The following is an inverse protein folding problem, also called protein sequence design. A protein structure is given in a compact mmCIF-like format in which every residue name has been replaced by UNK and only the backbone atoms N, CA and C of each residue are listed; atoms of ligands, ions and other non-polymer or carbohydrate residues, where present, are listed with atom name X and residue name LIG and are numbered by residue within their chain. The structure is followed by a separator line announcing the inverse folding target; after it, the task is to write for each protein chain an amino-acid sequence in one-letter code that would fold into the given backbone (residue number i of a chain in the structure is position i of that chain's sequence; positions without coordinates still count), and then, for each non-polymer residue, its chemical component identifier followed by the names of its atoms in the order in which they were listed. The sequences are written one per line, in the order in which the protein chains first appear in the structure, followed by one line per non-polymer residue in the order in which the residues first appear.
data_IF_314804629941
#
_entry.id   IF_314804629941
#
_cell.length_a   1.000
_cell.length_b   1.000
_cell.length_c   1.000
_cell.angle_alpha   90.00
_cell.angle_beta   90.00
_cell.angle_gamma   90.00
#
_symmetry.space_group_name_H-M   'P 1'
#
loop_
_entity.id
_entity.type
_entity.pdbx_description
1 polymer ?
#
# COMPACT_ATOMS: atom_id res chain seq x y z
N UNK A 1 -10.51 -9.26 10.15
CA UNK A 1 -10.09 -10.38 8.75
C UNK A 1 -8.80 -10.84 8.73
N UNK A 2 -9.10 -12.43 8.57
CA UNK A 2 -7.44 -13.35 8.20
C UNK A 2 -7.35 -13.66 6.81
N UNK A 3 -6.20 -13.74 6.15
CA UNK A 3 -6.14 -14.98 4.95
C UNK A 3 -6.01 -16.57 6.02
N UNK A 4 -6.82 -17.60 5.19
CA UNK A 4 -6.74 -18.57 5.77
C UNK A 4 -5.73 -19.62 4.88
N UNK A 5 -6.28 -19.34 3.73
CA UNK A 5 -5.26 -20.16 2.32
C UNK A 5 -5.19 -19.33 1.53
N UNK A 6 -3.86 -19.88 0.82
CA UNK A 6 -3.49 -18.93 -0.65
C UNK A 6 -2.97 -20.63 -1.37
N UNK A 7 -3.58 -20.14 -2.63
CA UNK A 7 -3.19 -21.06 -3.47
C UNK A 7 -2.81 -20.26 -4.65
N UNK A 8 -1.13 -20.18 -5.21
CA UNK A 8 -0.61 -19.72 -6.46
C UNK A 8 -0.54 -20.85 -7.68
N UNK A 9 -0.56 -20.18 -8.56
CA UNK A 9 -0.15 -21.14 -9.79
C UNK A 9 0.79 -20.41 -10.53
N UNK A 10 1.65 -20.76 -11.00
CA UNK A 10 2.07 -20.07 -12.45
C UNK A 10 2.59 -18.27 -11.98
N UNK A 11 2.84 -18.43 -11.24
CA UNK A 11 3.36 -16.87 -10.13
C UNK A 11 5.04 -16.72 -10.10
N UNK A 12 5.95 -16.23 -10.79
CA UNK A 12 7.42 -16.02 -10.84
C UNK A 12 8.50 -16.84 -11.04
N UNK A 13 8.59 -17.36 -9.53
CA UNK A 13 9.61 -18.82 -10.24
C UNK A 13 8.55 -19.88 -9.28
N UNK A 14 7.21 -19.59 -9.19
CA UNK A 14 6.61 -20.60 -8.11
C UNK A 14 5.70 -21.51 -9.20
N UNK A 15 5.88 -22.41 -9.49
CA UNK A 15 4.95 -23.18 -10.40
C UNK A 15 3.03 -23.52 -9.63
N UNK A 16 3.27 -23.69 -8.56
CA UNK A 16 2.27 -24.16 -7.58
C UNK A 16 2.72 -24.56 -6.63
N UNK A 17 1.79 -23.47 -5.51
CA UNK A 17 2.00 -23.32 -4.16
C UNK A 17 0.61 -23.41 -3.15
N UNK A 18 0.35 -23.78 -2.47
CA UNK A 18 -0.66 -24.07 -1.20
C UNK A 18 -0.02 -23.64 0.35
N UNK A 19 -0.62 -22.84 0.78
CA UNK A 19 -0.65 -22.33 2.02
C UNK A 19 -1.74 -22.12 2.98
N UNK A 20 -1.39 -22.67 3.65
CA UNK A 20 -3.13 -22.86 5.20
C UNK A 20 -1.80 -21.95 6.00
N UNK A 21 -2.44 -20.57 6.01
CA UNK A 21 -1.46 -19.89 7.18
C UNK A 21 -2.15 -19.49 8.32
N UNK A 22 -1.40 -19.01 9.27
CA UNK A 22 -2.40 -18.91 10.27
C UNK A 22 -2.92 -17.86 11.01
N UNK A 23 -3.59 -17.22 11.73
CA UNK A 23 -3.95 -16.31 11.62
C UNK A 23 -3.71 -14.99 12.77
N UNK A 24 -2.84 -15.62 13.30
CA UNK A 24 -1.48 -15.02 13.98
C UNK A 24 -0.06 -14.36 13.43
N UNK A 25 0.16 -15.75 13.05
CA UNK A 25 1.84 -15.78 12.44
C UNK A 25 2.38 -17.19 12.36
N UNK A 26 2.37 -17.00 10.94
CA UNK A 26 2.99 -17.70 9.79
C UNK A 26 4.66 -17.48 9.55
N UNK A 27 5.47 -18.22 9.13
CA UNK A 27 6.50 -17.99 9.10
C UNK A 27 7.56 -19.38 7.83
N UNK A 28 7.73 -18.20 6.71
CA UNK A 28 8.60 -18.92 6.19
C UNK A 28 9.48 -18.73 5.60
N UNK A 29 10.60 -19.98 5.46
CA UNK A 29 12.10 -20.16 6.00
C UNK A 29 12.23 -20.77 3.98
N UNK A 30 13.64 -20.28 4.06
CA UNK A 30 14.32 -21.20 2.67
C UNK A 30 15.61 -20.26 2.15
N UNK A 31 16.45 -20.51 1.62
CA UNK A 31 17.98 -20.04 0.94
C UNK A 31 17.53 -18.76 0.22
N UNK A 32 18.73 -18.17 0.04
CA UNK A 32 18.28 -17.20 -0.98
C UNK A 32 17.56 -17.69 -2.55
N UNK A 33 16.55 -16.92 -3.35
CA UNK A 33 16.21 -17.10 -4.72
C UNK A 33 15.22 -18.45 -4.51
N UNK A 34 14.73 -19.14 -3.26
CA UNK A 34 13.70 -20.21 -3.14
C UNK A 34 12.57 -19.66 -3.73
N UNK A 35 12.03 -18.24 -3.81
CA UNK A 35 10.64 -17.93 -4.00
C UNK A 35 10.02 -17.14 -2.90
N UNK A 36 10.78 -17.28 -1.73
CA UNK A 36 9.88 -16.78 -0.41
C UNK A 36 9.43 -15.42 -0.80
N UNK A 37 9.86 -14.42 -1.62
CA UNK A 37 9.47 -12.96 -1.70
C UNK A 37 8.22 -12.98 -2.62
N UNK A 38 8.13 -13.93 -3.57
CA UNK A 38 7.22 -14.46 -4.83
C UNK A 38 5.64 -15.00 -4.12
N UNK A 39 6.16 -15.54 -2.84
CA UNK A 39 5.07 -15.80 -2.13
C UNK A 39 4.10 -14.69 -1.74
N UNK A 40 5.15 -13.92 -0.84
CA UNK A 40 4.81 -12.45 0.01
C UNK A 40 4.26 -11.58 -1.20
N UNK A 41 4.73 -11.26 -2.26
CA UNK A 41 4.39 -10.63 -3.88
C UNK A 41 2.88 -11.15 -4.02
N UNK A 42 2.57 -12.67 -3.71
CA UNK A 42 0.95 -13.33 -4.28
C UNK A 42 0.06 -12.61 -3.45
N UNK A 43 0.50 -12.52 -2.39
CA UNK A 43 -0.57 -12.36 -0.97
C UNK A 43 -0.61 -10.76 -1.40
N UNK A 44 0.37 -9.96 -1.58
CA UNK A 44 0.13 -8.72 -1.74
C UNK A 44 -0.40 -8.34 -2.92
N UNK A 45 -0.68 -9.01 -3.81
CA UNK A 45 -1.34 -8.87 -5.37
C UNK A 45 -2.76 -9.24 -4.89
N UNK A 46 -3.28 -9.93 -4.11
CA UNK A 46 -4.25 -10.63 -4.13
C UNK A 46 -5.24 -9.12 -2.87
N UNK A 47 -4.41 -8.69 -2.16
CA UNK A 47 -5.03 -7.34 -1.60
C UNK A 47 -4.69 -6.09 -2.37
N UNK A 48 -4.15 -5.76 -3.29
CA UNK A 48 -3.62 -4.41 -3.70
C UNK A 48 -4.05 -4.64 -5.41
N UNK A 49 -4.31 -5.42 -5.63
CA UNK A 49 -4.38 -6.17 -7.43
C UNK A 49 -3.27 -5.60 -8.20
N UNK A 50 -2.23 -5.14 -8.01
CA UNK A 50 -1.17 -4.87 -8.19
C UNK A 50 0.81 -5.30 -7.07
N UNK A 51 2.00 -5.95 -8.32
CA UNK A 51 2.67 -5.74 -7.07
C UNK A 51 3.19 -4.87 -6.47
N UNK A 52 4.09 -5.06 -5.84
CA UNK A 52 5.29 -3.73 -5.10
C UNK A 52 6.61 -3.89 -5.90
N UNK A 53 6.88 -4.62 -6.92
CA UNK A 53 8.13 -4.99 -7.18
C UNK A 53 8.01 -4.52 -8.61
N UNK A 54 7.37 -4.76 -9.46
CA UNK A 54 7.20 -4.46 -10.88
C UNK A 54 5.63 -3.78 -11.25
N UNK A 55 5.45 -2.72 -12.13
CA UNK A 55 4.20 -2.63 -12.96
C UNK A 55 4.17 -3.46 -14.03
N UNK A 56 4.96 -4.30 -14.56
CA UNK A 56 5.07 -4.84 -15.29
C UNK A 56 4.46 -6.36 -14.99
N UNK A 57 2.81 -6.67 -15.97
CA UNK A 57 2.15 -8.21 -15.65
C UNK A 57 3.20 -9.38 -16.40
N UNK A 58 3.83 -8.63 -17.65
CA UNK A 58 4.68 -9.96 -17.73
C UNK A 58 5.87 -10.66 -16.58
N UNK A 59 6.75 -9.61 -15.83
CA UNK A 59 7.26 -10.67 -15.53
C UNK A 59 6.84 -11.01 -14.24
N UNK A 60 5.11 -11.21 -13.48
CA UNK A 60 4.59 -11.92 -13.00
C UNK A 60 4.21 -13.42 -13.25
N UNK A 61 4.41 -13.21 -14.93
CA UNK A 61 4.21 -14.46 -14.79
C UNK A 61 5.24 -15.58 -14.63
N UNK A 62 5.33 -16.59 -14.35
CA UNK A 62 6.18 -17.81 -14.97
C UNK A 62 6.49 -17.61 -16.53
N UNK A 63 7.95 -18.02 -16.18
CA UNK A 63 8.90 -18.10 -17.76
C UNK A 63 7.89 -19.92 -18.81
N UNK A 64 7.51 -19.43 -19.71
CA UNK A 64 6.93 -20.54 -20.06
C UNK A 64 5.48 -20.81 -19.91
N UNK A 65 4.50 -20.13 -19.05
CA UNK A 65 3.33 -20.24 -18.91
C UNK A 65 2.82 -18.82 -19.41
N UNK A 66 1.38 -18.86 -19.83
CA UNK A 66 1.12 -17.94 -20.71
C UNK A 66 -0.12 -16.93 -19.95
N UNK A 67 -0.33 -17.02 -17.89
CA UNK A 67 -1.05 -17.06 -17.35
C UNK A 67 -0.46 -17.18 -15.78
N UNK A 68 -0.86 -16.09 -14.57
CA UNK A 68 -0.69 -17.12 -13.36
C UNK A 68 -2.24 -16.60 -12.95
N UNK A 69 -2.20 -17.57 -11.98
CA UNK A 69 -3.80 -17.24 -11.05
C UNK A 69 -2.88 -17.61 -9.46
N UNK A 70 -3.73 -16.73 -8.41
CA UNK A 70 -3.43 -16.16 -7.35
C UNK A 70 -4.65 -16.29 -6.73
N UNK A 71 -4.84 -17.16 -5.61
CA UNK A 71 -6.46 -17.66 -5.16
C UNK A 71 -6.23 -17.73 -3.66
N UNK A 72 -6.77 -17.06 -2.91
CA UNK A 72 -7.31 -16.85 -1.55
C UNK A 72 -8.33 -17.33 -0.89
N UNK A 73 -8.43 -17.61 0.71
CA UNK A 73 -9.80 -18.00 1.31
C UNK A 73 -9.19 -16.86 2.61
N UNK A 74 -9.99 -15.74 2.57
CA UNK A 74 -9.86 -14.61 3.19
C UNK A 74 -11.50 -15.06 4.72
N UNK A 75 -10.83 -15.06 6.09
CA UNK A 75 -11.74 -15.45 7.06
C UNK A 75 -12.26 -14.11 7.04
N UNK A 76 -13.13 -13.63 7.41
CA UNK A 76 -14.13 -12.12 7.72
C UNK A 76 -15.53 -12.27 8.98
N UNK A 77 -14.90 -12.68 10.25
CA UNK A 77 -16.06 -12.97 10.93
C UNK A 77 -16.48 -14.55 11.01
N UNK A 78 -15.92 -15.08 10.54
CA UNK A 78 -16.07 -17.06 10.62
C UNK A 78 -16.64 -17.29 9.04
N UNK A 79 -16.77 -16.07 8.51
CA UNK A 79 -17.49 -15.90 6.96
C UNK A 79 -16.13 -16.17 5.62
N UNK A 80 -16.16 -17.26 5.25
CA UNK A 80 -15.07 -17.23 4.03
C UNK A 80 -15.15 -16.60 2.59
N UNK A 81 -14.78 -15.91 2.15
CA UNK A 81 -14.82 -15.36 1.73
C UNK A 81 -13.71 -15.40 -0.23
N UNK A 82 -13.50 -16.39 -0.97
CA UNK A 82 -12.93 -16.50 -1.73
C UNK A 82 -12.17 -15.14 -2.46
N UNK A 83 -11.36 -14.98 -2.48
CA UNK A 83 -10.58 -13.60 -3.20
C UNK A 83 -9.72 -14.54 -4.43
N UNK A 84 -9.83 -13.94 -5.85
CA UNK A 84 -8.93 -14.68 -7.05
C UNK A 84 -8.70 -13.36 -7.95
N UNK A 85 -7.21 -13.32 -8.30
CA UNK A 85 -6.42 -12.62 -9.49
C UNK A 85 -5.72 -13.13 -9.95
N UNK A 86 -6.11 -13.24 -11.48
CA UNK A 86 -5.54 -13.95 -12.93
C UNK A 86 -4.95 -12.46 -13.22
N UNK A 87 -3.89 -12.83 -13.84
CA UNK A 87 -3.06 -12.23 -14.52
C UNK A 87 -2.24 -12.87 -16.01
N UNK A 88 -2.78 -12.17 -17.47
CA UNK A 88 -1.97 -12.27 -18.76
C UNK A 88 -1.98 -11.42 -19.43
N UNK A 89 -1.13 -11.87 -20.49
CA UNK A 89 -1.39 -10.56 -21.66
C UNK A 89 -1.85 -9.71 -21.73
N UNK A 90 -3.30 -9.42 -21.33
CA UNK A 90 -4.92 -9.08 -21.64
C UNK A 90 -5.02 -7.74 -20.29
N UNK A 91 -4.25 -8.36 -19.25
CA UNK A 91 -4.60 -7.23 -17.93
C UNK A 91 -4.49 -8.44 -16.51
N UNK A 92 -4.76 -7.86 -15.44
CA UNK A 92 -5.54 -8.88 -14.56
C UNK A 92 -7.16 -8.74 -14.57
N UNK A 93 -7.41 -9.69 -14.20
CA UNK A 93 -8.66 -10.15 -13.81
C UNK A 93 -9.09 -9.99 -12.03
N UNK A 94 -9.97 -9.83 -11.76
CA UNK A 94 -10.07 -10.13 -10.23
C UNK A 94 -11.47 -10.51 -9.88
N UNK A 95 -11.82 -11.80 -9.36
CA UNK A 95 -13.21 -11.98 -8.30
C UNK A 95 -13.18 -11.88 -6.33
N UNK A 96 -14.18 -11.39 -6.44
CA UNK A 96 -14.62 -11.92 -4.83
C UNK A 96 -16.04 -12.25 -4.61
N UNK A 97 -15.81 -13.54 -4.05
CA UNK A 97 -16.91 -13.99 -3.55
C UNK A 97 -17.60 -14.38 -5.08
N UNK A 98 -16.81 -14.79 -6.42
CA UNK A 98 -17.14 -15.27 -7.40
C UNK A 98 -17.71 -14.56 -8.57
N UNK A 99 -18.01 -12.86 -7.70
CA UNK A 99 -18.36 -12.02 -8.56
C UNK A 99 -16.91 -10.84 -9.27
N UNK A 100 -17.12 -10.13 -9.85
CA UNK A 100 -16.61 -9.21 -10.54
C UNK A 100 -16.12 -7.86 -9.89
N UNK A 101 -15.16 -7.56 -8.89
CA UNK A 101 -15.51 -5.84 -8.38
C UNK A 101 -15.35 -4.94 -9.29
N UNK A 102 -16.54 -4.06 -8.91
CA UNK A 102 -16.32 -2.87 -9.66
C UNK A 102 -14.79 -2.41 -9.76
N UNK A 103 -13.91 -2.36 -9.08
CA UNK A 103 -13.01 -2.01 -9.09
C UNK A 103 -11.70 -2.39 -8.54
N UNK A 104 -10.68 -2.78 -8.93
CA UNK A 104 -9.55 -3.39 -7.72
C UNK A 104 -8.83 -2.95 -6.51
N UNK A 105 -9.63 -1.35 -6.20
CA UNK A 105 -9.70 -1.18 -4.70
C UNK A 105 -10.42 -1.51 -3.89
N UNK A 106 -11.45 -2.55 -4.69
CA UNK A 106 -12.36 -3.40 -3.46
C UNK A 106 -11.76 -4.80 -3.08
N UNK A 107 -10.72 -4.71 -3.66
CA UNK A 107 -9.45 -5.85 -3.02
C UNK A 107 -9.26 -5.91 -1.75
N UNK A 108 -8.71 -4.16 -1.69
CA UNK A 108 -7.95 -3.93 -0.17
C UNK A 108 -9.18 -3.99 0.63
N UNK A 109 -10.18 -3.65 0.27
CA UNK A 109 -11.33 -3.85 1.25
C UNK A 109 -11.51 -5.29 1.62
N UNK A 110 -11.34 -6.51 0.88
CA UNK A 110 -11.35 -7.75 0.89
C UNK A 110 -10.38 -7.96 1.86
N UNK A 111 -9.34 -7.80 1.36
CA UNK A 111 -7.81 -8.20 2.05
C UNK A 111 -6.99 -7.52 2.21
N UNK A 112 -7.07 -6.52 3.52
CA UNK A 112 -6.44 -5.43 4.42
C UNK A 112 -5.05 -5.84 3.90
N UNK A 113 -3.87 -5.42 3.36
CA UNK A 113 -2.38 -5.97 3.30
C UNK A 113 -1.48 -4.90 3.13
N UNK A 114 -0.21 -4.97 4.36
CA UNK A 114 0.54 -3.61 4.04
C UNK A 114 1.57 -5.23 3.88
N UNK A 115 3.12 -3.91 3.49
CA UNK A 115 3.96 -4.97 3.37
C UNK A 115 5.51 -4.11 3.85
N UNK A 116 6.52 -4.34 4.88
CA UNK A 116 7.61 -4.26 4.87
C UNK A 116 8.59 -5.00 4.16
N UNK A 117 9.15 -4.57 2.96
CA UNK A 117 9.84 -5.14 1.94
C UNK A 117 12.02 -4.14 2.17
N UNK A 118 12.72 -4.93 1.63
CA UNK A 118 13.73 -4.38 1.17
C UNK A 118 13.73 -2.84 0.54
N UNK A 119 12.98 -2.71 0.19
CA UNK A 119 13.14 -1.45 -1.02
C UNK A 119 11.79 -0.34 0.08
N UNK A 120 11.56 -0.13 0.77
CA UNK A 120 10.94 0.65 1.78
C UNK A 120 10.81 1.54 1.40
N UNK A 121 12.26 2.00 1.75
CA UNK A 121 12.83 3.51 1.74
C UNK A 121 12.74 4.00 0.94
N UNK A 122 11.93 3.35 -0.67
CA UNK A 122 11.20 4.02 -1.92
C UNK A 122 9.74 4.97 -1.20
N UNK A 123 9.57 4.93 -0.28
CA UNK A 123 8.37 5.48 0.32
C UNK A 123 8.88 6.66 0.41
N UNK A 124 10.14 7.52 1.44
CA UNK A 124 11.06 8.29 1.36
C UNK A 124 11.65 9.26 0.07
N UNK A 125 12.53 8.37 -0.18
CA UNK A 125 12.98 8.85 -1.89
C UNK A 125 12.65 9.10 -3.05
N UNK A 126 11.38 8.47 -2.88
CA UNK A 126 10.18 8.56 -4.41
C UNK A 126 9.42 9.70 -4.23
N UNK A 127 8.91 10.50 -5.35
CA UNK A 127 8.46 11.23 -5.53
C UNK A 127 6.65 11.45 -4.86
N UNK A 128 6.02 12.48 -4.68
CA UNK A 128 5.04 12.87 -4.26
C UNK A 128 3.52 11.37 -4.30
N UNK A 129 4.08 11.09 -5.80
CA UNK A 129 2.87 9.88 -6.13
C UNK A 129 3.06 8.96 -5.11
N UNK A 130 4.34 8.43 -4.42
CA UNK A 130 4.33 7.06 -3.51
C UNK A 130 3.40 7.49 -2.45
N UNK A 131 3.76 8.49 -1.81
CA UNK A 131 3.45 8.93 -0.36
C UNK A 131 1.82 9.43 -0.58
N UNK A 132 1.56 10.21 -2.00
CA UNK A 132 -0.49 9.95 -2.15
C UNK A 132 -1.08 8.35 -2.11
N UNK A 133 -0.33 7.44 -2.81
CA UNK A 133 -0.47 6.22 -2.49
C UNK A 133 -0.96 5.78 -0.84
N UNK A 134 0.14 5.62 -0.53
CA UNK A 134 0.55 5.53 0.76
C UNK A 134 -0.71 6.19 1.58
N UNK A 135 -0.55 7.19 1.51
CA UNK A 135 -1.59 8.30 2.36
C UNK A 135 -3.43 7.81 1.72
N UNK A 136 -3.32 7.62 0.69
CA UNK A 136 -4.84 6.98 0.29
C UNK A 136 -4.92 5.71 0.57
N UNK A 137 -4.22 4.59 0.79
CA UNK A 137 -4.70 3.09 1.17
C UNK A 137 -4.84 2.96 2.58
N UNK A 138 -4.45 4.20 3.22
CA UNK A 138 -4.34 4.40 5.23
C UNK A 138 -5.86 5.02 5.51
N UNK A 139 -6.40 6.29 4.55
CA UNK A 139 -7.62 7.09 4.56
C UNK A 139 -8.63 6.16 3.71
N UNK A 140 -8.29 4.95 2.77
CA UNK A 140 -8.82 4.12 2.32
C UNK A 140 -9.78 3.05 3.45
N UNK A 141 -9.14 2.60 4.68
CA UNK A 141 -9.47 1.81 5.57
C UNK A 141 -10.18 2.78 7.13
N UNK A 142 -10.06 3.67 6.81
CA UNK A 142 -10.41 4.40 7.93
C UNK A 142 -11.27 5.16 7.89
N UNK A 143 -11.61 6.11 6.41
CA UNK A 143 -13.00 6.45 6.12
C UNK A 143 -13.69 5.83 5.13
N UNK A 144 -15.02 5.65 5.26
CA UNK A 144 -15.94 4.38 4.53
C UNK A 144 -16.43 5.36 3.34
N UNK A 145 -16.55 7.24 3.19
CA UNK A 145 -16.91 7.73 1.98
C UNK A 145 -15.48 7.57 1.13
N UNK A 146 -14.62 7.27 1.47
CA UNK A 146 -13.54 8.19 0.66
C UNK A 146 -13.06 7.41 -0.85
N UNK A 147 -13.36 6.12 -0.46
CA UNK A 147 -13.19 5.23 -2.06
C UNK A 147 -14.33 6.16 -3.04
N UNK A 148 -15.52 6.00 -2.54
CA UNK A 148 -16.33 6.76 -4.12
C UNK A 148 -15.96 8.17 -4.18
N UNK A 149 -15.63 9.03 -3.54
CA UNK A 149 -15.06 10.64 -3.51
C UNK A 149 -14.11 10.41 -4.49
N UNK A 150 -12.93 9.43 -3.93
CA UNK A 150 -12.03 9.36 -4.97
C UNK A 150 -12.47 8.71 -6.38
N UNK A 151 -13.31 7.79 -6.57
CA UNK A 151 -13.55 7.16 -7.96
C UNK A 151 -13.99 8.32 -8.53
N UNK A 152 -15.24 9.14 -7.98
CA UNK A 152 -15.78 10.35 -8.64
C UNK A 152 -14.30 11.20 -8.95
N UNK A 153 -14.08 11.71 -7.94
CA UNK A 153 -12.90 13.04 -8.40
C UNK A 153 -12.20 12.39 -9.60
N UNK A 154 -11.77 10.69 -9.60
CA UNK A 154 -10.78 10.76 -10.75
C UNK A 154 -10.92 10.34 -11.87
N UNK A 155 -12.43 10.30 -12.06
CA UNK A 155 -14.03 10.42 -13.39
C UNK A 155 -13.68 11.71 -13.89
N UNK A 156 -14.35 12.86 -12.97
CA UNK A 156 -14.61 13.99 -13.26
C UNK A 156 -12.63 14.88 -13.79
N UNK A 157 -11.50 14.07 -12.83
CA UNK A 157 -10.19 14.37 -13.13
C UNK A 157 -10.08 14.46 -15.09
N UNK A 158 -9.80 12.93 -15.71
CA UNK A 158 -9.90 12.45 -16.46
C UNK A 158 -10.65 12.97 -17.48
N UNK A 159 -12.05 13.43 -17.61
CA UNK A 159 -12.89 14.06 -18.26
C UNK A 159 -12.21 15.23 -18.48
N UNK A 160 -12.13 16.40 -17.90
CA UNK A 160 -11.55 17.61 -17.57
C UNK A 160 -9.98 17.75 -18.44
N UNK A 161 -9.42 16.39 -17.95
CA UNK A 161 -8.08 16.76 -18.59
C UNK A 161 -8.52 16.17 -19.86
N UNK A 162 -9.27 15.23 -20.32
CA UNK A 162 -9.22 14.84 -21.73
C UNK A 162 -10.01 16.22 -22.91
N UNK A 163 -10.75 16.81 -21.84
CA UNK A 163 -11.12 18.20 -22.84
C UNK A 163 -10.47 19.14 -22.82
N UNK A 164 -9.21 19.10 -21.90
CA UNK A 164 -8.13 19.98 -21.97
C UNK A 164 -6.84 20.01 -23.30
N UNK A 165 -6.98 18.37 -23.10
CA UNK A 165 -6.20 17.66 -24.30
C UNK A 165 -6.64 18.28 -25.73
N UNK A 166 -7.93 17.79 -25.67
CA UNK A 166 -8.57 18.48 -27.40
C UNK A 166 -8.64 20.13 -27.26
N UNK A 167 -7.88 20.91 -26.33
CA UNK A 167 -7.95 22.31 -26.51
C UNK A 167 -9.20 22.95 -26.65
N UNK A 168 -10.25 22.45 -25.66
CA UNK A 168 -11.97 22.71 -25.91
C UNK A 168 -11.47 24.03 -25.00
N UNK A 169 -12.99 25.15 -25.43
CA UNK A 169 -12.64 26.19 -24.81
C UNK A 169 -12.95 26.09 -23.63
N UNK A 170 -12.60 27.25 -22.62
CA UNK A 170 -13.25 27.14 -21.08
C UNK A 170 -14.36 27.01 -20.70
N UNK A 171 -15.98 27.22 -21.25
CA UNK A 171 -17.26 27.00 -21.18
C UNK A 171 -16.78 25.45 -21.29
N UNK A 172 -16.42 24.35 -22.13
CA UNK A 172 -16.60 23.11 -22.15
C UNK A 172 -16.14 22.83 -20.94
N UNK A 173 -14.54 23.24 -20.69
CA UNK A 173 -13.91 22.38 -19.80
C UNK A 173 -14.13 22.77 -18.18
N UNK A 174 -14.93 24.00 -17.97
CA UNK A 174 -15.71 24.21 -16.75
C UNK A 174 -16.99 23.75 -15.98
N UNK A 175 -16.85 22.95 -17.49
CA UNK A 175 -18.43 22.15 -16.39
C UNK A 175 -18.00 20.96 -15.93
N UNK A 176 -16.89 21.04 -15.37
CA UNK A 176 -16.29 19.62 -14.70
C UNK A 176 -16.15 19.89 -13.57
N UNK A 177 -15.34 21.69 -13.21
CA UNK A 177 -15.36 22.52 -12.29
C UNK A 177 -16.12 22.07 -10.91
N UNK A 178 -16.98 22.25 -11.21
CA UNK A 178 -18.08 21.72 -9.83
C UNK A 178 -17.86 21.11 -9.01
N UNK A 179 -17.85 19.76 -9.80
CA UNK A 179 -17.51 18.22 -9.37
C UNK A 179 -16.22 17.76 -8.87
N UNK A 180 -15.41 18.15 -9.66
CA UNK A 180 -13.70 18.56 -9.52
C UNK A 180 -13.30 18.85 -7.99
N UNK A 181 -13.68 20.30 -7.55
CA UNK A 181 -13.65 21.12 -6.63
C UNK A 181 -14.79 20.35 -5.52
N UNK A 182 -15.83 19.77 -5.08
CA UNK A 182 -16.69 19.11 -4.65
C UNK A 182 -16.00 17.78 -4.03
N UNK A 183 -15.67 16.43 -4.84
CA UNK A 183 -15.10 15.51 -4.60
C UNK A 183 -13.29 16.19 -4.39
N UNK A 184 -12.62 17.01 -4.42
CA UNK A 184 -11.47 17.36 -3.91
C UNK A 184 -11.31 18.26 -3.10
N UNK A 185 -12.54 18.53 -2.29
CA UNK A 185 -12.54 19.14 -0.83
C UNK A 185 -12.54 18.10 -0.08
N UNK A 186 -13.72 17.10 -0.08
CA UNK A 186 -13.75 15.84 0.29
C UNK A 186 -12.48 14.98 0.70
N UNK A 187 -11.77 14.91 -0.64
CA UNK A 187 -11.03 14.18 -0.24
C UNK A 187 -9.73 14.67 0.85
N UNK A 188 -9.48 16.27 0.61
CA UNK A 188 -8.33 17.08 1.16
C UNK A 188 -8.90 16.83 2.60
N UNK A 189 -9.84 16.99 2.98
CA UNK A 189 -10.11 17.23 4.81
C UNK A 189 -10.17 15.92 5.11
N UNK A 190 -10.91 14.50 4.29
CA UNK A 190 -10.38 13.15 4.81
C UNK A 190 -8.59 12.46 5.00
N UNK A 191 -7.88 13.36 3.94
CA UNK A 191 -6.30 12.62 3.79
C UNK A 191 -6.21 14.05 5.37
N UNK A 192 -6.52 15.60 5.13
CA UNK A 192 -6.02 16.51 6.43
C UNK A 192 -6.27 15.60 7.96
N UNK A 193 -7.07 15.13 8.46
CA UNK A 193 -7.84 14.48 9.46
C UNK A 193 -6.85 13.29 9.72
N UNK A 194 -6.42 12.28 8.22
CA UNK A 194 -5.99 11.38 8.38
C UNK A 194 -4.62 11.24 9.00
N UNK A 195 -3.95 12.36 8.30
CA UNK A 195 -2.23 12.71 8.74
C UNK A 195 -1.99 13.21 9.97
N UNK A 196 -3.38 14.08 10.52
CA UNK A 196 -3.12 14.05 12.54
C UNK A 196 -3.25 12.65 13.25
N UNK A 197 -4.20 12.08 12.58
CA UNK A 197 -3.74 10.18 13.09
C UNK A 197 -3.03 9.87 12.73
N UNK A 198 -2.50 9.78 11.84
CA UNK A 198 -1.31 8.90 11.15
C UNK A 198 0.03 9.50 11.84
N UNK A 199 0.19 11.27 12.49
CA UNK A 199 1.79 11.53 12.94
C UNK A 199 1.61 10.97 14.67
N UNK A 200 0.16 11.00 15.36
CA UNK A 200 -0.10 10.63 16.28
C UNK A 200 0.18 8.85 16.85
N UNK A 201 0.07 8.36 15.73
CA UNK A 201 0.13 6.68 15.26
C UNK A 201 2.03 6.52 15.33
N UNK A 202 2.03 7.26 14.40
CA UNK A 202 3.57 6.68 14.28
C UNK A 202 5.34 7.48 15.00
N UNK A 203 4.77 8.69 15.23
CA UNK A 203 5.76 9.83 15.81
C UNK A 203 6.15 8.60 16.98
N UNK A 204 5.77 8.26 17.90
CA UNK A 204 6.05 6.95 18.93
C UNK A 204 7.11 6.24 18.69
N UNK A 205 6.76 5.74 17.54
CA UNK A 205 7.23 4.20 16.67
C UNK A 205 8.42 5.50 16.04
N UNK A 206 8.55 6.33 15.17
CA UNK A 206 9.88 7.01 15.11
C UNK A 206 11.07 7.34 15.87
N UNK A 207 10.31 7.63 17.13
CA UNK A 207 10.80 8.35 18.09
C UNK A 207 12.20 7.48 18.95
N UNK A 208 11.54 5.53 19.00
CA UNK A 208 11.91 4.87 19.61
C UNK A 208 12.51 3.69 18.35
N UNK A 209 12.66 3.96 17.30
CA UNK A 209 12.98 3.17 16.13
C UNK A 209 14.53 4.17 15.79
N UNK A 210 14.58 5.62 15.71
CA UNK A 210 15.55 6.27 15.18
C UNK A 210 16.29 7.57 15.97
N UNK A 211 15.30 7.78 17.34
CA UNK A 211 16.01 8.47 18.21
C UNK A 211 15.31 9.77 17.88
N UNK A 212 14.42 10.26 17.06
CA UNK A 212 14.40 11.32 16.27
C UNK A 212 12.46 11.78 16.07
N UNK A 213 12.59 13.32 16.46
CA UNK A 213 11.03 13.99 16.58
C UNK A 213 10.67 13.72 15.12
N UNK A 214 9.18 12.95 14.82
CA UNK A 214 9.22 12.80 13.00
C UNK A 214 7.99 14.04 13.45
N UNK A 215 7.58 14.41 12.19
CA UNK A 215 6.41 15.87 11.64
C UNK A 215 5.85 15.08 10.50
N UNK A 216 4.58 15.08 10.38
CA UNK A 216 4.10 14.97 9.28
C UNK A 216 2.98 16.25 8.48
N UNK A 217 2.81 16.46 7.57
CA UNK A 217 2.12 17.87 7.10
C UNK A 217 1.85 17.24 5.88
N UNK A 218 0.18 18.02 5.75
CA UNK A 218 -0.57 17.75 4.18
C UNK A 218 -0.39 19.07 3.38
N UNK A 219 0.01 19.02 2.37
CA UNK A 219 -0.64 20.15 1.38
C UNK A 219 -1.39 19.53 0.58
N UNK A 220 -2.29 20.98 0.22
CA UNK A 220 -3.41 20.19 -0.79
C UNK A 220 -3.07 19.60 -2.18
N UNK A 221 -2.24 20.54 -2.22
CA UNK A 221 -1.81 20.67 -4.02
C UNK A 221 -2.31 21.78 -4.56
N UNK A 222 -2.60 22.91 -4.00
CA UNK A 222 -2.83 24.03 -4.47
C UNK A 222 -2.11 25.08 -2.99
N UNK A 223 -1.99 26.54 -3.20
CA UNK A 223 -1.60 27.76 -2.06
C UNK A 223 -2.81 27.06 -1.23
N UNK A 224 -2.00 27.51 0.25
CA UNK A 224 -2.60 27.62 1.95
C UNK A 224 -3.52 28.39 1.96
N UNK A 225 -3.37 29.81 0.87
CA UNK A 225 -3.79 31.52 1.17
C UNK A 225 -5.06 31.28 -0.28
N UNK A 226 -5.94 30.27 -0.58
CA UNK A 226 -6.44 30.26 -1.49
C UNK A 226 -7.56 29.24 -1.54
N UNK A 227 -9.11 29.17 -1.79
CA UNK A 227 -9.89 28.08 -2.06
C UNK A 227 -9.59 27.68 -3.57
N UNK A 228 -9.83 26.17 -3.41
CA UNK A 228 -9.60 25.44 -4.35
C UNK A 228 -10.20 26.17 -5.99
N UNK A 229 -11.58 26.87 -5.84
CA UNK A 229 -12.23 27.47 -6.57
C UNK A 229 -10.96 28.63 -7.65
N UNK A 230 -10.94 29.34 -6.25
CA UNK A 230 -10.10 30.35 -7.02
C UNK A 230 -8.47 30.19 -7.37
N UNK A 231 -7.96 29.07 -6.78
CA UNK A 231 -6.88 28.37 -7.64
C UNK A 231 -6.69 27.64 -9.26
N UNK A 232 -7.99 27.27 -8.95
CA UNK A 232 -8.57 26.22 -10.51
C UNK A 232 -8.81 27.71 -11.32
N UNK A 233 -9.32 28.61 -10.99
CA UNK A 233 -8.97 30.27 -12.05
C UNK A 233 -7.76 30.47 -12.42
N UNK A 234 -7.12 30.80 -11.92
CA UNK A 234 -5.60 31.26 -11.81
C UNK A 234 -5.11 30.23 -12.15
N UNK A 235 -5.10 29.11 -11.97
CA UNK A 235 -4.43 27.82 -13.79
C UNK A 235 -4.50 27.95 -14.37
N UNK A 236 -5.89 28.56 -14.84
CA UNK A 236 -6.45 27.76 -16.18
C UNK A 236 -5.70 28.10 -17.47
N UNK A 237 -4.70 29.29 -17.58
CA UNK A 237 -3.83 29.18 -18.75
C UNK A 237 -2.31 27.92 -18.76
N UNK A 238 -2.14 27.75 -17.38
CA UNK A 238 -1.09 26.54 -17.38
C UNK A 238 -1.91 25.38 -17.29
N UNK A 239 -3.30 25.01 -17.08
CA UNK A 239 -3.61 23.68 -17.07
C UNK A 239 -4.11 23.70 -18.61
N UNK A 240 -4.23 24.74 -19.46
CA UNK A 240 -4.43 24.57 -21.00
C UNK A 240 -3.06 24.40 -21.88
N UNK A 241 -1.97 25.25 -21.47
CA UNK A 241 -0.59 24.80 -22.12
C UNK A 241 0.00 23.08 -21.81
N UNK A 242 -0.24 23.00 -20.14
CA UNK A 242 -0.14 21.36 -20.07
C UNK A 242 -1.04 20.04 -20.75
N UNK A 243 -2.37 20.73 -21.07
CA UNK A 243 -3.03 19.78 -21.80
C UNK A 243 -3.49 18.83 -20.04
N UNK A 244 -3.52 19.42 -18.90
CA UNK A 244 -3.85 19.04 -17.78
C UNK A 244 -3.89 19.51 -16.35
N UNK A 245 -4.65 19.36 -15.52
CA UNK A 245 -5.33 19.95 -13.92
C UNK A 245 -4.25 20.26 -13.29
N UNK A 246 -3.44 20.96 -13.27
CA UNK A 246 -2.46 21.37 -11.95
C UNK A 246 -2.45 21.79 -10.58
N UNK A 247 -3.68 21.77 -10.53
CA UNK A 247 -3.60 22.29 -8.93
C UNK A 247 -5.10 21.14 -8.33
N UNK A 248 -4.78 20.91 -7.11
CA UNK A 248 -5.85 20.21 -6.79
C UNK A 248 -5.60 18.95 -5.80
N UNK A 249 -5.94 17.81 -5.47
CA UNK A 249 -5.78 16.56 -4.49
C UNK A 249 -5.09 15.94 -5.17
N UNK A 250 -4.86 15.62 -6.31
CA UNK A 250 -4.02 14.80 -7.51
C UNK A 250 -2.56 14.93 -7.54
N UNK A 251 -2.58 16.79 -7.06
CA UNK A 251 -1.01 16.97 -7.13
C UNK A 251 -0.60 17.28 -5.14
N UNK A 252 -1.35 16.68 -4.48
CA UNK A 252 -1.07 16.74 -2.65
C UNK A 252 0.30 16.02 -2.84
N UNK A 253 0.88 16.45 -1.39
CA UNK A 253 2.08 16.15 -0.91
C UNK A 253 2.13 15.69 0.45
N UNK A 254 2.22 14.70 0.74
CA UNK A 254 2.73 14.20 2.49
C UNK A 254 4.27 14.64 2.68
N UNK A 255 3.90 16.05 3.31
CA UNK A 255 5.48 16.16 3.75
C UNK A 255 6.15 16.22 5.18
N UNK A 256 7.06 15.29 5.18
CA UNK A 256 7.78 14.40 6.31
C UNK A 256 9.36 15.45 6.64
N UNK A 257 9.07 15.20 7.59
CA UNK A 257 10.02 16.16 8.48
C UNK A 257 10.54 14.99 9.36
N UNK A 258 12.03 15.48 10.39
CA UNK A 258 12.47 14.93 10.93
C UNK A 258 13.12 16.21 12.06
N UNK A 259 13.45 16.21 13.44
CA UNK A 259 13.60 17.48 13.77
C UNK A 259 13.15 18.84 13.51
N UNK A 260 12.34 19.21 12.88
CA UNK A 260 12.21 20.36 11.70
C UNK A 260 12.51 20.08 10.51
N UNK A 261 13.07 19.13 9.87
CA UNK A 261 13.70 19.51 8.88
C UNK A 261 13.26 18.42 7.74
N UNK A 262 13.22 18.74 6.51
CA UNK A 262 12.79 17.90 5.17
C UNK A 262 13.85 16.54 5.26
N UNK A 263 12.92 15.27 5.22
CA UNK A 263 13.74 13.97 5.54
C UNK A 263 14.65 13.89 3.44
N UNK A 264 14.53 14.50 3.16
CA UNK A 264 15.33 14.20 1.84
C UNK A 264 16.85 14.56 1.91
N UNK A 265 17.53 13.51 1.09
CA UNK A 265 18.94 13.95 0.97
C UNK A 265 19.63 14.16 2.60
N UNK A 266 18.90 14.29 3.64
CA UNK A 266 19.72 13.86 4.80
C UNK A 266 19.53 13.21 5.89
N UNK A 267 19.31 11.89 5.68
CA UNK A 267 18.85 10.86 6.39
C UNK A 267 19.70 9.25 5.66
N UNK A 268 20.37 8.28 6.38
CA UNK A 268 20.97 7.49 6.04
C UNK A 268 19.80 6.88 5.27
N UNK A 269 20.32 5.54 4.60
CA UNK A 269 19.23 4.45 3.94
C UNK A 269 18.93 3.49 5.09
N UNK A 270 19.65 3.64 5.52
CA UNK A 270 19.01 2.71 7.07
C UNK A 270 17.95 3.31 7.76
N UNK A 271 18.10 4.55 7.96
CA UNK A 271 17.16 6.01 8.85
C UNK A 271 15.86 5.42 7.88
N UNK A 272 16.24 5.87 6.59
CA UNK A 272 14.92 6.11 5.40
C UNK A 272 13.76 4.61 5.94
N UNK A 273 15.00 3.65 5.65
CA UNK A 273 13.81 2.20 5.85
C UNK A 273 13.22 2.02 7.29
N UNK A 274 13.94 2.72 8.67
CA UNK A 274 13.44 2.88 9.33
C UNK A 274 11.85 3.89 9.71
N UNK A 275 12.13 4.61 8.93
CA UNK A 275 11.17 5.72 9.29
C UNK A 275 9.79 5.25 8.24
N UNK A 276 10.61 5.02 7.26
CA UNK A 276 9.01 4.01 6.38
C UNK A 276 8.59 3.24 7.17
N UNK A 277 9.09 2.56 7.58
CA UNK A 277 8.81 1.22 8.75
C UNK A 277 7.94 2.17 9.68
N UNK A 278 7.96 2.92 10.75
CA UNK A 278 7.41 3.49 11.52
C UNK A 278 5.92 4.54 11.13
N UNK A 279 6.00 4.77 9.72
CA UNK A 279 4.85 5.23 9.22
C UNK A 279 3.51 3.78 8.62
N UNK A 280 4.73 3.13 8.21
CA UNK A 280 3.72 1.54 8.02
C UNK A 280 3.05 1.02 9.28
N UNK A 281 3.84 0.67 10.50
CA UNK A 281 3.22 0.56 11.70
C UNK A 281 2.09 1.04 12.28
N UNK A 282 2.76 2.75 12.09
CA UNK A 282 1.70 3.24 12.36
C UNK A 282 0.48 3.48 11.87
N UNK A 283 0.42 3.46 10.32
CA UNK A 283 -0.64 3.16 9.34
C UNK A 283 -1.57 1.82 9.64
N UNK A 284 -0.90 0.68 10.08
CA UNK A 284 -1.01 -0.36 10.66
C UNK A 284 -1.93 -0.50 12.00
N UNK A 285 -1.62 0.37 12.86
CA UNK A 285 -1.76 0.58 14.02
C UNK A 285 -3.20 1.34 14.60
N UNK A 286 -3.80 1.88 13.17
CA UNK A 286 -4.91 2.66 13.49
C UNK A 286 -6.17 2.38 12.64
N UNK A 287 -5.87 0.44 12.31
CA UNK A 287 -6.95 -0.11 11.47
C UNK A 287 -7.62 -1.13 12.88
N UNK A 288 -7.36 -1.24 13.47
CA UNK A 288 -8.13 -2.07 14.51
C UNK A 288 -9.30 -1.25 15.41
N UNK A 289 -9.02 0.30 15.38
CA UNK A 289 -10.03 1.13 15.75
C UNK A 289 -11.00 1.31 14.75
N UNK A 290 -10.87 1.03 13.28
CA UNK A 290 -11.69 1.06 12.33
C UNK A 290 -12.44 -0.05 12.43
N UNK A 291 -12.62 -0.99 12.92
CA UNK A 291 -12.93 -2.88 13.22
C UNK A 291 -12.20 -3.44 11.64
N UNK A 292 -10.48 -2.92 11.48
CA UNK A 292 -10.23 -3.74 10.48
C UNK A 292 -8.93 -4.37 10.60
N UNK A 293 -8.73 -5.62 10.76
CA UNK A 293 -7.48 -6.13 11.06
C UNK A 293 -6.50 -6.58 10.30
N UNK A 294 -5.41 -6.03 10.27
CA UNK A 294 -5.03 -6.36 8.23
C UNK A 294 -3.81 -7.40 8.29
N UNK A 295 -3.41 -8.05 7.08
CA UNK A 295 -2.49 -8.55 7.20
C UNK A 295 -0.68 -8.03 6.74
N UNK A 296 -0.50 -7.88 7.52
CA UNK A 296 1.09 -7.63 7.57
C UNK A 296 2.54 -8.36 6.86
N UNK A 297 2.84 -8.14 6.12
CA UNK A 297 4.03 -9.04 5.12
C UNK A 297 5.31 -8.25 5.47
N UNK A 298 5.90 -9.38 6.42
CA UNK A 298 7.77 -8.94 6.38
C UNK A 298 8.13 -9.63 5.44
N UNK A 299 9.24 -8.75 4.66
CA UNK A 299 10.46 -9.63 3.88
C UNK A 299 11.62 -9.80 4.24
N UNK A 300 12.13 -10.93 4.73
CA UNK A 300 13.70 -10.61 4.72
C UNK A 300 14.14 -9.32 5.63
N UNK A 301 13.43 -9.39 7.22
CA UNK A 301 13.51 -8.00 7.48
C UNK A 301 15.01 -7.95 8.33
N UNK A 302 15.96 -8.84 8.27
CA UNK A 302 17.18 -8.76 8.65
C UNK A 302 18.21 -8.49 7.66
N UNK A 303 18.00 -8.58 7.00
CA UNK A 303 18.70 -8.67 5.15
C UNK A 303 19.49 -7.21 4.89
N UNK A 304 19.02 -6.27 6.19
CA UNK A 304 19.80 -4.60 6.09
C UNK A 304 19.96 -4.06 6.91
N UNK A 305 19.52 -4.79 8.17
CA UNK A 305 19.58 -4.17 9.65
C UNK A 305 20.42 -4.20 10.42
N UNK A 306 21.24 -3.88 11.51
CA UNK A 306 21.49 -4.34 12.55
C UNK A 306 20.74 -4.93 13.22
N UNK A 307 21.29 -5.64 14.46
CA UNK A 307 20.79 -6.87 15.26
C UNK A 307 19.97 -5.63 16.33
N UNK A 308 19.99 -4.44 16.56
CA UNK A 308 19.37 -3.60 17.71
C UNK A 308 18.17 -2.95 16.92
N UNK A 309 18.72 -2.35 15.47
CA UNK A 309 17.09 -1.84 15.22
C UNK A 309 16.30 -2.92 14.53
N UNK A 310 17.22 -4.19 14.03
CA UNK A 310 16.33 -5.04 14.10
C UNK A 310 15.52 -6.16 15.17
N UNK A 311 15.88 -5.84 16.28
CA UNK A 311 15.06 -6.38 17.36
C UNK A 311 14.08 -4.80 17.60
N UNK A 312 14.36 -3.92 17.70
CA UNK A 312 13.62 -2.64 17.99
C UNK A 312 12.36 -2.48 16.77
N UNK A 313 12.62 -2.73 15.31
CA UNK A 313 11.28 -2.95 14.64
C UNK A 313 10.90 -4.29 14.88
N UNK A 314 10.97 -5.62 15.40
CA UNK A 314 10.45 -6.47 15.29
C UNK A 314 9.20 -6.27 16.96
N UNK A 315 10.11 -5.98 18.21
CA UNK A 315 9.26 -5.31 18.98
C UNK A 315 8.14 -4.40 18.59
N UNK A 316 8.42 -3.07 17.40
CA UNK A 316 6.95 -2.38 17.60
C UNK A 316 5.98 -3.30 16.42
N UNK A 317 6.40 -4.37 15.35
CA UNK A 317 5.54 -5.25 14.76
C UNK A 317 4.67 -5.98 15.53
N UNK A 318 5.35 -6.69 16.69
CA UNK A 318 4.87 -7.85 17.62
C UNK A 318 4.10 -6.64 18.68
N UNK A 319 3.80 -6.10 18.96
CA UNK A 319 2.50 -5.20 19.68
C UNK A 319 1.39 -4.58 18.70
N UNK A 320 1.30 -5.39 17.19
CA UNK A 320 0.49 -4.87 16.86
C UNK A 320 -0.27 -6.05 16.91
N UNK A 321 -1.73 -5.48 16.49
CA UNK A 321 -3.13 -6.61 16.09
C UNK A 321 -3.08 -7.11 14.39
N UNK A 322 -2.24 -7.73 14.14
CA UNK A 322 -2.19 -8.38 12.31
C UNK A 322 -1.89 -9.63 12.71
N UNK A 323 -2.64 -9.97 11.65
CA UNK A 323 -2.10 -11.21 10.68
C UNK A 323 -0.34 -11.53 9.88
N UNK A 324 0.40 -11.72 11.19
CA UNK A 324 2.14 -11.49 10.27
C UNK A 324 2.30 -12.90 9.65
N UNK A 325 2.85 -12.02 8.39
CA UNK A 325 3.43 -13.45 7.87
C UNK A 325 4.79 -13.05 7.56
N UNK A 326 5.45 -13.49 7.91
CA UNK A 326 7.50 -13.51 7.62
C UNK A 326 8.18 -14.37 6.76
N UNK A 327 9.22 -13.93 6.03
CA UNK A 327 9.89 -14.46 5.29
C UNK A 327 11.55 -14.21 5.81
N UNK A 328 12.13 -15.42 5.70
CA UNK A 328 13.55 -15.37 6.37
C UNK A 328 14.55 -16.42 6.00
N UNK A 329 15.87 -16.02 5.92
CA UNK A 329 16.90 -17.47 5.96
C UNK A 329 16.87 -17.92 6.68
N UNK A 330 16.67 -17.79 8.53
CA UNK A 330 17.10 -18.99 8.88
C UNK A 330 15.91 -18.65 9.94
N UNK A 331 15.67 -19.67 10.69
CA UNK A 331 13.97 -19.86 10.97
C UNK A 331 13.74 -19.53 12.74
N UNK A 332 14.68 -18.23 12.94
CA UNK A 332 14.24 -18.24 14.78
C UNK A 332 14.07 -15.94 14.24
N UNK A 333 12.61 -15.96 14.67
CA UNK A 333 12.15 -14.93 15.30
C UNK A 333 11.42 -15.14 16.40
N UNK A 334 12.28 -14.89 17.71
CA UNK A 334 11.93 -15.71 18.78
C UNK A 334 10.68 -14.58 19.34
N UNK A 335 11.03 -13.38 18.81
CA UNK A 335 10.23 -11.81 19.31
C UNK A 335 8.73 -11.70 18.92
N UNK A 336 8.37 -12.81 17.83
CA UNK A 336 6.77 -12.91 17.10
C UNK A 336 6.60 -13.70 18.09
N UNK A 337 7.31 -14.84 19.31
CA UNK A 337 6.54 -16.04 19.57
C UNK A 337 6.61 -16.88 18.51
N UNK A 338 6.30 -18.36 19.05
CA UNK A 338 6.00 -19.54 18.15
C UNK A 338 4.52 -19.45 17.24
N UNK A 339 5.76 -19.61 15.56
CA UNK A 339 4.59 -19.59 14.48
C UNK A 339 3.82 -20.48 15.10
N UNK A 340 2.41 -20.34 14.70
CA UNK A 340 1.03 -21.23 14.43
C UNK A 340 1.24 -22.08 13.13
N UNK A 341 2.22 -21.71 12.16
CA UNK A 341 2.66 -22.10 10.53
C UNK A 341 4.01 -21.63 10.14
N UNK A 342 4.79 -23.17 9.86
CA UNK A 342 5.68 -23.09 9.37
C UNK A 342 5.96 -23.76 8.23
N UNK A 343 6.57 -23.16 7.15
CA UNK A 343 6.94 -23.56 5.98
C UNK A 343 8.58 -23.38 5.56
N UNK A 344 8.92 -24.60 5.15
CA UNK A 344 9.73 -24.23 4.03
C UNK A 344 9.92 -24.52 2.84
N UNK A 345 10.67 -23.10 1.95
CA UNK A 345 10.44 -23.45 0.34
C UNK A 345 12.25 -23.50 -0.11
N UNK A 346 12.06 -24.18 -0.86
CA UNK A 346 13.38 -24.88 -1.27
C UNK A 346 12.85 -25.05 -2.97
N UNK A 347 13.68 -24.57 -4.01
CA UNK A 347 13.45 -24.47 -5.61
C UNK A 347 12.14 -23.75 -5.69
N UNK A 348 11.45 -22.92 -5.60
CA UNK A 348 10.04 -22.86 -5.93
C UNK A 348 8.71 -24.28 -4.98
N UNK A 349 9.46 -25.09 -4.53
CA UNK A 349 8.71 -26.33 -3.68
C UNK A 349 7.91 -26.21 -2.10
N UNK A 350 7.19 -26.23 -1.77
CA UNK A 350 6.58 -25.46 -0.36
C UNK A 350 6.28 -26.98 0.35
N UNK A 351 7.29 -27.16 1.49
CA UNK A 351 6.81 -27.86 2.43
C UNK A 351 6.46 -27.16 3.85
N UNK A 352 5.05 -27.89 4.39
CA UNK A 352 4.84 -27.44 5.94
C UNK A 352 5.50 -27.91 6.87
N UNK A 353 5.97 -27.44 8.05
CA UNK A 353 6.67 -28.17 8.83
C UNK A 353 6.07 -28.32 10.46
#
# INVERSE_FOLDING_TARGET
VTLGRVQVTDFRSLHSAILQLDPVFTLITGPNASGKTSVLESIYLLGRGRSFRTRRLDHLIRHGAERFVVFGEVDAGGRRIPVGVEGSADGIRAKIAGERPASLAELAIALPVQIIDPEIHRLIEEGPSQRRRFLDWGVFHVEQSFVSDWQRYQQVLRQRNAALKARQPRSVVSVWDADLIQYGLRLTEARSRYVELLVAAAAPIAQHLLGLSLELGYRAGWSKDRALPEALDLSWSHDQEAGATQVGPHRAELAIRLEGSPVKDRISRGQQKLLAASLLIGQVKLFPEAGVQPTLLLDDPAAELDDQRLAGLIGEVANQTVQLIVTTLHGEFAAFGNPGRRFVLEQGELQAL
#
